data_IF_050292996551
#
_entry.id   IF_050292996551
#
_cell.length_a   1.000
_cell.length_b   1.000
_cell.length_c   1.000
_cell.angle_alpha   90.00
_cell.angle_beta   90.00
_cell.angle_gamma   90.00
#
_symmetry.space_group_name_H-M   'P 1'
#
loop_
_entity.id
_entity.type
_entity.pdbx_description
1 polymer ?
#
# COMPACT_ATOMS: atom_id res chain seq x y z
N UNK A 1 -29.70 8.33 -22.53
CA UNK A 1 -28.24 8.64 -21.64
C UNK A 1 -28.19 8.42 -20.02
N UNK A 2 -29.39 7.41 -19.64
CA UNK A 2 -29.07 7.01 -17.95
C UNK A 2 -28.66 6.28 -17.58
N UNK A 3 -28.26 4.88 -18.66
CA UNK A 3 -27.35 3.73 -18.43
C UNK A 3 -25.80 3.59 -18.46
N UNK A 4 -25.39 4.99 -18.78
CA UNK A 4 -23.93 4.86 -18.95
C UNK A 4 -23.53 5.32 -17.54
N UNK A 5 -24.18 5.58 -16.62
CA UNK A 5 -24.11 6.13 -15.18
C UNK A 5 -24.02 4.89 -14.25
N UNK A 6 -24.93 4.07 -14.42
CA UNK A 6 -25.33 2.69 -13.76
C UNK A 6 -24.08 2.06 -14.10
N UNK A 7 -23.70 1.94 -15.30
CA UNK A 7 -21.89 0.85 -15.36
C UNK A 7 -20.58 1.32 -15.20
N UNK A 8 -20.75 2.91 -15.05
CA UNK A 8 -19.69 3.58 -14.25
C UNK A 8 -19.73 3.37 -12.96
N UNK A 9 -20.52 2.83 -12.09
CA UNK A 9 -20.65 3.00 -11.28
C UNK A 9 -20.86 1.82 -10.22
N UNK A 10 -20.70 0.65 -11.41
CA UNK A 10 -20.56 -0.55 -11.59
C UNK A 10 -18.71 -0.97 -11.43
N UNK A 11 -18.47 -0.25 -12.22
CA UNK A 11 -16.65 -0.90 -12.95
C UNK A 11 -15.78 -0.44 -11.83
N UNK A 12 -16.27 0.96 -10.87
CA UNK A 12 -15.78 1.80 -9.98
C UNK A 12 -15.93 0.90 -8.50
N UNK A 13 -17.04 0.36 -8.60
CA UNK A 13 -17.34 0.00 -7.29
C UNK A 13 -16.84 -1.78 -7.19
N UNK A 14 -16.85 -2.28 -8.53
CA UNK A 14 -15.74 -3.54 -8.58
C UNK A 14 -14.20 -3.47 -9.00
N UNK A 15 -13.75 -2.05 -9.24
CA UNK A 15 -12.19 -1.60 -9.09
C UNK A 15 -11.42 -1.10 -7.27
N UNK A 16 -12.36 -0.80 -6.25
CA UNK A 16 -12.22 -0.57 -5.03
C UNK A 16 -11.69 -0.90 -4.38
N UNK A 17 -12.38 -2.95 -4.56
CA UNK A 17 -11.84 -4.06 -3.55
C UNK A 17 -10.72 -4.37 -4.30
N UNK A 18 -9.91 -4.55 -5.18
CA UNK A 18 -8.89 -5.02 -6.08
C UNK A 18 -7.58 -3.37 -5.64
N UNK A 19 -7.83 -2.19 -5.86
CA UNK A 19 -7.25 -1.69 -5.77
C UNK A 19 -7.00 -0.90 -4.11
N UNK A 20 -7.78 -1.70 -2.95
CA UNK A 20 -7.30 -1.70 -1.58
C UNK A 20 -6.52 -2.83 -1.19
N UNK A 21 -6.70 -3.92 -2.04
CA UNK A 21 -5.68 -5.09 -1.52
C UNK A 21 -4.52 -4.87 -2.38
N UNK A 22 -4.48 -4.05 -3.40
CA UNK A 22 -3.27 -4.21 -4.15
C UNK A 22 -2.15 -2.77 -3.14
N UNK A 23 -2.85 -1.92 -2.77
CA UNK A 23 -2.18 -1.09 -2.34
C UNK A 23 -2.02 -1.86 -0.68
N UNK A 24 -2.35 -2.45 -0.16
CA UNK A 24 -2.21 -2.95 1.21
C UNK A 24 -1.39 -4.57 1.15
N UNK A 25 -1.01 -4.78 -0.24
CA UNK A 25 -0.19 -5.82 -0.90
C UNK A 25 1.09 -5.55 -1.05
N UNK A 26 1.15 -4.00 -1.78
CA UNK A 26 2.42 -3.53 -2.13
C UNK A 26 3.06 -2.97 -0.77
N UNK A 27 2.03 -2.52 -0.16
CA UNK A 27 2.63 -1.55 0.79
C UNK A 27 3.42 -2.72 1.98
N UNK A 28 2.98 -3.72 2.42
CA UNK A 28 3.20 -4.90 3.32
C UNK A 28 4.91 -5.94 2.33
N UNK A 29 4.67 -5.68 0.94
CA UNK A 29 5.91 -6.58 0.10
C UNK A 29 7.32 -5.53 0.68
N UNK A 30 7.05 -3.95 0.34
CA UNK A 30 7.97 -3.05 0.62
C UNK A 30 8.64 -3.24 2.04
N UNK A 31 7.93 -3.14 3.34
CA UNK A 31 7.86 -3.17 4.61
C UNK A 31 9.17 -4.47 4.96
N UNK A 32 8.42 -6.08 3.58
CA UNK A 32 9.32 -6.61 4.11
C UNK A 32 10.83 -6.72 3.68
N UNK A 33 10.90 -5.94 2.93
CA UNK A 33 12.60 -5.61 2.45
C UNK A 33 12.99 -4.22 3.58
N UNK A 34 12.21 -3.82 3.88
CA UNK A 34 12.47 -2.32 4.73
C UNK A 34 13.11 -3.31 6.16
N UNK A 35 12.15 -4.63 6.50
CA UNK A 35 12.67 -4.76 7.77
C UNK A 35 13.80 -5.72 8.33
N UNK A 36 14.57 -5.86 6.90
CA UNK A 36 15.96 -6.01 7.12
C UNK A 36 16.88 -4.98 7.18
N UNK A 37 16.49 -3.71 6.78
CA UNK A 37 17.73 -2.79 6.74
C UNK A 37 17.58 -2.28 7.91
N UNK A 38 16.60 -2.08 8.54
CA UNK A 38 15.38 -1.64 10.09
C UNK A 38 16.15 -2.43 11.04
N UNK A 39 16.43 -3.63 10.79
CA UNK A 39 17.34 -4.35 12.01
C UNK A 39 18.09 -3.90 12.30
N UNK A 40 19.25 -3.57 11.27
CA UNK A 40 20.65 -2.93 11.35
C UNK A 40 20.40 -1.76 11.97
N UNK A 41 19.68 -0.97 11.80
CA UNK A 41 19.31 0.35 12.33
C UNK A 41 19.15 0.07 14.29
N UNK A 42 18.62 -1.34 14.43
CA UNK A 42 17.91 -0.95 15.73
C UNK A 42 18.73 -1.37 16.73
N UNK A 43 19.55 -2.82 15.78
CA UNK A 43 20.71 -3.88 17.23
C UNK A 43 21.69 -2.43 17.28
N UNK A 44 22.14 -1.52 16.36
CA UNK A 44 23.13 -0.72 16.41
C UNK A 44 23.24 0.38 17.48
N UNK A 45 21.14 1.06 17.64
CA UNK A 45 21.41 1.99 18.04
C UNK A 45 20.12 1.73 19.15
N UNK A 46 20.02 0.71 19.77
CA UNK A 46 18.99 0.02 21.32
C UNK A 46 17.76 0.84 21.06
N UNK A 47 16.89 1.07 19.75
CA UNK A 47 15.83 1.79 19.64
C UNK A 47 14.68 1.48 19.78
N UNK A 48 14.11 2.09 20.81
CA UNK A 48 12.80 1.78 21.38
C UNK A 48 11.54 1.10 20.11
N UNK A 49 11.01 0.39 21.18
CA UNK A 49 9.85 -0.33 20.06
C UNK A 49 8.52 0.35 19.30
N UNK A 50 8.79 1.72 20.00
CA UNK A 50 7.55 2.80 19.80
C UNK A 50 8.56 3.27 18.48
N UNK A 51 9.15 3.72 18.75
CA UNK A 51 10.55 4.26 17.28
C UNK A 51 10.27 3.63 16.45
N UNK A 52 10.15 2.39 16.43
CA UNK A 52 10.50 1.20 15.35
C UNK A 52 8.83 1.72 15.19
N UNK A 53 7.88 1.35 15.24
CA UNK A 53 6.62 1.64 15.18
C UNK A 53 6.54 2.62 14.32
N UNK A 54 6.82 3.97 14.55
CA UNK A 54 6.93 4.86 14.12
C UNK A 54 7.49 5.05 13.09
N UNK A 55 8.66 4.93 12.67
CA UNK A 55 9.62 4.78 11.59
C UNK A 55 8.85 3.74 10.55
N UNK A 56 8.57 2.70 10.78
CA UNK A 56 7.40 2.18 10.06
C UNK A 56 6.43 2.64 9.62
N UNK A 57 5.76 3.67 10.47
CA UNK A 57 4.34 3.80 9.97
C UNK A 57 4.61 5.11 8.78
N UNK A 58 6.00 6.03 8.93
CA UNK A 58 6.52 7.10 7.97
C UNK A 58 7.18 6.20 6.64
N UNK A 59 7.39 5.14 7.18
CA UNK A 59 7.87 4.59 5.79
C UNK A 59 6.94 4.26 4.85
N UNK A 60 5.92 3.26 5.38
CA UNK A 60 4.75 3.12 4.23
C UNK A 60 3.94 4.82 3.97
N UNK A 61 3.86 5.71 4.71
CA UNK A 61 3.08 6.62 4.06
C UNK A 61 4.52 7.04 3.19
N UNK A 62 5.56 7.30 2.81
CA UNK A 62 6.51 7.33 2.11
C UNK A 62 6.30 6.61 0.88
N UNK A 63 6.03 5.19 0.78
CA UNK A 63 5.88 4.44 0.14
C UNK A 63 4.31 4.49 -0.91
N UNK A 64 3.47 4.78 0.01
CA UNK A 64 2.32 5.24 -0.50
C UNK A 64 2.11 5.92 -1.99
N UNK A 65 2.71 6.98 -2.17
CA UNK A 65 2.74 7.48 -3.40
C UNK A 65 3.39 6.71 -4.49
N UNK A 66 4.14 5.42 -4.32
CA UNK A 66 4.18 4.06 -5.55
C UNK A 66 3.29 3.41 -5.31
N UNK A 67 3.13 2.78 -3.92
CA UNK A 67 1.97 2.09 -4.07
C UNK A 67 0.65 2.47 -4.57
N UNK A 68 0.30 3.66 -4.64
CA UNK A 68 -1.23 3.85 -5.34
C UNK A 68 -0.88 3.93 -6.80
N UNK A 69 -0.11 4.03 -7.87
CA UNK A 69 -0.28 3.86 -9.15
C UNK A 69 -0.06 2.71 -9.29
N UNK A 70 0.70 1.90 -8.63
CA UNK A 70 1.02 -0.25 -8.97
C UNK A 70 -0.71 -0.53 -8.55
N UNK A 71 -1.18 0.10 -7.50
CA UNK A 71 -2.09 -0.63 -6.74
C UNK A 71 -3.69 -0.58 -8.01
N UNK A 72 -3.39 0.83 -8.46
CA UNK A 72 -4.48 1.37 -9.56
C UNK A 72 -3.97 0.21 -10.47
N UNK A 73 -2.97 -0.24 -11.21
CA UNK A 73 -3.17 -0.99 -12.38
C UNK A 73 -3.37 -2.43 -11.99
N UNK A 74 -2.82 -3.10 -10.90
CA UNK A 74 -3.64 -4.08 -10.00
C UNK A 74 -4.98 -4.43 -10.16
N UNK A 75 -5.46 -3.01 -9.68
CA UNK A 75 -7.14 -3.09 -9.99
C UNK A 75 -7.48 -3.13 -11.65
N UNK A 76 -7.15 -2.49 -12.13
CA UNK A 76 -7.69 -2.21 -13.45
C UNK A 76 -7.40 -4.19 -14.29
N UNK A 77 -6.16 -4.62 -14.30
CA UNK A 77 -5.75 -5.77 -14.44
C UNK A 77 -6.87 -6.90 -13.86
N UNK A 78 -7.47 -7.05 -12.39
CA UNK A 78 -7.85 -8.26 -12.02
C UNK A 78 -9.54 -7.85 -11.86
N UNK A 79 -9.82 -6.58 -12.62
CA UNK A 79 -11.35 -6.12 -12.80
C UNK A 79 -11.88 -6.17 -14.09
#
# INVERSE_FOLDING_TARGET
>A
MFRGRTAAKYIFTEMVPPFLMGIFIFIFVILMFQSLRLTEYVIVHGASTIMILKILAYISVSFLTVALPMSLLFAILFT
#
